data_IF_492322184936
#
_entry.id   IF_492322184936
#
_cell.length_a   1.000
_cell.length_b   1.000
_cell.length_c   1.000
_cell.angle_alpha   90.00
_cell.angle_beta   90.00
_cell.angle_gamma   90.00
#
_symmetry.space_group_name_H-M   'P 1'
#
loop_
_entity.id
_entity.type
_entity.pdbx_description
1 polymer ?
#
# COMPACT_ATOMS: atom_id res chain seq x y z
N UNK A 1 2.10 9.13 25.38
CA UNK A 1 3.12 8.68 24.71
C UNK A 1 3.64 7.29 24.67
N UNK A 2 3.60 6.51 25.98
CA UNK A 2 3.96 5.13 26.40
C UNK A 2 3.17 4.11 25.37
N UNK A 3 2.08 4.21 25.37
CA UNK A 3 1.61 3.31 24.23
C UNK A 3 2.12 3.43 23.24
N UNK A 4 2.32 4.51 22.23
CA UNK A 4 2.72 4.40 21.11
C UNK A 4 4.60 4.14 21.12
N UNK A 5 5.23 3.81 22.31
CA UNK A 5 6.40 3.33 22.34
C UNK A 5 6.46 1.56 22.38
N UNK A 6 5.55 1.24 23.47
CA UNK A 6 5.77 -0.06 23.46
C UNK A 6 4.68 -1.09 22.66
N UNK A 7 3.94 -0.47 22.01
CA UNK A 7 2.98 -1.69 21.26
C UNK A 7 3.36 -1.73 20.11
N UNK A 8 3.59 -3.24 19.30
CA UNK A 8 3.97 -3.59 18.34
C UNK A 8 2.95 -2.84 16.80
N UNK A 9 3.55 -2.28 16.03
CA UNK A 9 3.01 -2.29 15.15
C UNK A 9 2.42 -3.21 14.20
N UNK A 10 1.06 -3.21 13.13
CA UNK A 10 0.25 -4.13 12.94
C UNK A 10 0.97 -4.61 11.38
N UNK A 11 0.99 -6.10 11.15
CA UNK A 11 2.04 -6.19 9.81
C UNK A 11 1.06 -5.22 8.66
N UNK A 12 2.22 -5.31 7.81
CA UNK A 12 1.69 -4.32 6.22
C UNK A 12 0.51 -5.34 5.30
N UNK A 13 0.43 -6.62 5.87
CA UNK A 13 -0.18 -7.25 4.66
C UNK A 13 -1.88 -6.73 4.63
N UNK A 14 -2.57 -6.46 5.50
CA UNK A 14 -3.79 -5.89 5.56
C UNK A 14 -4.13 -4.72 6.32
N UNK A 15 -5.11 -3.75 5.66
CA UNK A 15 -5.32 -2.39 6.19
C UNK A 15 -6.64 -2.92 7.38
N UNK A 16 -6.95 -2.00 8.29
CA UNK A 16 -7.52 -2.60 9.31
C UNK A 16 -9.03 -2.24 8.98
N UNK A 17 -9.98 -2.19 9.27
CA UNK A 17 -11.50 -1.92 9.53
C UNK A 17 -11.72 -0.03 9.77
N UNK A 18 -10.77 0.14 11.04
CA UNK A 18 -11.39 1.40 11.38
C UNK A 18 -10.34 2.47 9.92
N UNK A 19 -10.26 2.11 9.15
CA UNK A 19 -9.64 2.78 7.94
C UNK A 19 -9.96 2.84 6.80
N UNK A 20 -10.43 1.22 6.43
CA UNK A 20 -10.80 0.89 5.28
C UNK A 20 -12.87 1.31 5.58
N UNK A 21 -13.43 1.52 6.54
CA UNK A 21 -14.95 1.38 6.80
C UNK A 21 -14.96 2.89 7.30
N UNK A 22 -13.97 2.66 8.85
CA UNK A 22 -14.61 4.09 9.57
C UNK A 22 -13.76 4.97 9.80
N UNK A 23 -12.86 5.40 8.29
CA UNK A 23 -12.03 6.20 8.17
C UNK A 23 -13.63 7.65 7.92
N UNK A 24 -13.24 8.36 8.89
CA UNK A 24 -14.31 9.81 8.76
C UNK A 24 -15.36 9.52 8.49
N UNK A 25 -16.23 8.78 9.31
CA UNK A 25 -17.75 8.04 9.11
C UNK A 25 -17.90 7.24 8.09
N UNK A 26 -17.09 6.94 7.00
CA UNK A 26 -17.54 6.06 5.73
C UNK A 26 -16.66 5.90 5.07
N UNK A 27 -15.09 6.19 5.00
CA UNK A 27 -14.25 6.55 4.17
C UNK A 27 -13.22 5.23 3.79
N UNK A 28 -13.33 4.89 2.73
CA UNK A 28 -11.83 3.61 2.75
C UNK A 28 -10.50 4.54 1.85
N UNK A 29 -9.57 4.47 2.64
CA UNK A 29 -8.09 4.67 3.11
C UNK A 29 -7.53 4.25 1.43
N UNK A 30 -7.52 2.81 1.14
CA UNK A 30 -7.22 1.95 0.26
C UNK A 30 -7.29 2.59 -1.15
N UNK A 31 -8.90 2.79 -1.37
CA UNK A 31 -9.47 3.86 -2.20
C UNK A 31 -9.33 4.58 -2.72
N UNK A 32 -8.91 5.45 -1.42
CA UNK A 32 -8.63 7.12 -1.71
C UNK A 32 -7.14 7.13 -2.11
N UNK A 33 -6.38 6.24 -1.47
CA UNK A 33 -5.10 6.14 -2.44
C UNK A 33 -4.61 5.71 -3.43
N UNK A 34 -5.40 5.18 -3.96
CA UNK A 34 -5.59 4.92 -5.58
C UNK A 34 -6.04 5.41 -6.30
N UNK A 35 -6.87 6.25 -5.91
CA UNK A 35 -7.70 7.35 -6.80
C UNK A 35 -6.71 8.26 -6.72
N UNK A 36 -6.15 9.02 -5.54
CA UNK A 36 -4.51 9.68 -5.22
C UNK A 36 -3.54 9.48 -6.46
N UNK A 37 -3.18 8.20 -6.22
CA UNK A 37 -2.56 7.76 -7.20
C UNK A 37 -2.77 8.15 -8.64
N UNK A 38 -3.85 7.61 -9.03
CA UNK A 38 -4.23 8.40 -10.13
C UNK A 38 -4.31 9.54 -10.66
N UNK A 39 -4.83 10.52 -9.97
CA UNK A 39 -5.17 12.05 -9.96
C UNK A 39 -3.47 12.83 -10.37
N UNK A 40 -2.90 11.98 -9.87
CA UNK A 40 -1.45 12.49 -9.84
C UNK A 40 -0.34 11.89 -10.96
N UNK A 41 -0.85 11.09 -12.05
CA UNK A 41 -0.17 10.35 -12.41
C UNK A 41 1.07 9.01 -11.93
N UNK A 42 0.61 8.79 -10.77
CA UNK A 42 2.18 7.45 -10.24
C UNK A 42 1.86 6.47 -11.77
N UNK A 43 3.35 6.49 -11.98
CA UNK A 43 3.64 5.77 -12.79
C UNK A 43 3.25 4.10 -12.25
N UNK A 44 3.01 3.02 -12.97
CA UNK A 44 2.63 1.54 -13.20
C UNK A 44 3.82 0.51 -12.06
N UNK A 45 3.39 -0.11 -11.44
CA UNK A 45 4.19 -1.03 -10.53
C UNK A 45 5.81 -1.73 -11.42
N UNK A 46 5.57 -1.93 -12.38
CA UNK A 46 6.36 -2.66 -13.69
C UNK A 46 7.32 -1.40 -13.70
N UNK A 47 6.97 -0.22 -13.74
CA UNK A 47 7.73 1.13 -14.28
C UNK A 47 8.56 1.44 -13.26
N UNK A 48 7.78 1.71 -12.25
CA UNK A 48 8.46 1.60 -10.78
C UNK A 48 9.67 1.29 -10.19
N UNK A 49 9.09 -0.23 -10.65
CA UNK A 49 10.55 -1.08 -9.99
C UNK A 49 11.35 -0.76 -10.86
N UNK A 50 11.10 -0.84 -12.58
CA UNK A 50 12.24 0.04 -13.41
C UNK A 50 13.07 1.04 -13.06
N UNK A 51 12.40 1.85 -12.55
CA UNK A 51 13.04 3.54 -11.96
C UNK A 51 13.44 3.51 -10.34
N UNK A 52 13.54 2.69 -9.68
CA UNK A 52 14.26 1.87 -8.79
C UNK A 52 15.16 0.94 -9.25
N UNK A 53 15.47 0.96 -10.12
CA UNK A 53 17.04 -0.31 -10.55
C UNK A 53 16.26 -1.93 -10.41
N UNK A 54 14.91 -2.30 -10.30
CA UNK A 54 14.56 -3.95 -10.04
C UNK A 54 14.15 -4.20 -11.64
N UNK A 55 14.87 -5.48 -11.51
CA UNK A 55 13.81 -6.11 -12.87
C UNK A 55 12.26 -5.85 -13.09
N UNK A 56 11.85 -5.82 -14.02
CA UNK A 56 10.48 -6.06 -14.47
C UNK A 56 9.80 -7.37 -14.10
N UNK A 57 8.60 -7.28 -12.99
CA UNK A 57 7.64 -7.99 -12.81
C UNK A 57 6.79 -8.83 -14.62
N UNK A 58 6.89 -9.80 -14.66
CA UNK A 58 6.52 -10.16 -16.07
C UNK A 58 5.32 -11.37 -15.92
N UNK A 59 5.27 -12.01 -14.95
CA UNK A 59 4.23 -13.15 -14.06
C UNK A 59 4.19 -12.67 -13.04
N UNK A 60 2.70 -13.09 -12.04
CA UNK A 60 2.01 -12.47 -11.32
C UNK A 60 2.96 -13.24 -9.77
N UNK A 61 3.87 -14.43 -10.43
CA UNK A 61 4.72 -14.88 -9.15
C UNK A 61 5.36 -13.63 -8.78
N UNK A 62 5.98 -12.91 -9.22
CA UNK A 62 7.04 -11.92 -8.96
C UNK A 62 6.38 -10.66 -8.67
N UNK A 63 5.54 -10.60 -8.21
CA UNK A 63 4.63 -10.04 -6.95
C UNK A 63 4.50 -10.54 -5.24
N UNK A 64 4.83 -11.45 -5.34
CA UNK A 64 4.94 -12.17 -4.23
C UNK A 64 6.26 -11.61 -3.39
N UNK A 65 6.14 -11.93 -1.84
CA UNK A 65 6.83 -11.53 -0.88
C UNK A 65 8.57 -12.69 -1.02
N UNK A 66 8.69 -13.46 -2.42
CA UNK A 66 9.49 -13.88 -2.97
C UNK A 66 10.41 -14.25 -4.20
N UNK A 67 10.66 -12.97 -4.42
CA UNK A 67 11.02 -12.48 -5.53
C UNK A 67 12.03 -11.39 -5.81
#
# INVERSE_FOLDING_TARGET
LRGMMVMPVKRPQRLTKAITENMFGSTDLGTINIQRGRDHGLPPYVRFRQLCGLRAATSFDHVSLAS
#
